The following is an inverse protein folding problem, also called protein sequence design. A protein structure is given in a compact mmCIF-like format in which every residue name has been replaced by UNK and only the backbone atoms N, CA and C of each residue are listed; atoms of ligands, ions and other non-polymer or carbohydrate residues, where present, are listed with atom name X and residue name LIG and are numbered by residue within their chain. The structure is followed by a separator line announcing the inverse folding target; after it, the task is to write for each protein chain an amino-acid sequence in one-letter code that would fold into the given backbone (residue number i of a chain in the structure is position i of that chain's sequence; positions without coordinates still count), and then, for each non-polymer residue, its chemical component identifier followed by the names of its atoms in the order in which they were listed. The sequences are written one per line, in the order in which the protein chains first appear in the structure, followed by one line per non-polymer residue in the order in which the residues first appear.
data_IF_879646069882
#
_entry.id   IF_879646069882
#
_cell.length_a   1.000
_cell.length_b   1.000
_cell.length_c   1.000
_cell.angle_alpha   90.00
_cell.angle_beta   90.00
_cell.angle_gamma   90.00
#
_symmetry.space_group_name_H-M   'P 1'
#
loop_
_entity.id
_entity.type
_entity.pdbx_description
1 polymer ?
#
# COMPACT_ATOMS: atom_id res chain seq x y z
N UNK A 1 25.37 9.57 25.14
CA UNK A 1 25.27 8.41 25.72
C UNK A 1 26.10 7.14 25.63
N UNK A 2 26.75 6.72 26.30
CA UNK A 2 27.98 5.94 26.75
C UNK A 2 27.24 4.65 27.08
N UNK A 3 27.80 3.32 26.16
CA UNK A 3 27.59 1.87 26.58
C UNK A 3 28.70 1.46 26.58
N UNK A 4 29.36 1.21 27.84
CA UNK A 4 30.27 0.72 28.96
C UNK A 4 30.57 -0.82 29.35
N UNK A 5 31.10 -1.83 28.15
CA UNK A 5 31.17 -3.32 28.39
C UNK A 5 32.75 -4.15 29.09
N UNK A 6 32.74 -4.80 29.17
CA UNK A 6 33.94 -5.29 29.38
C UNK A 6 34.58 -5.75 30.94
N UNK A 7 35.77 -6.28 31.25
CA UNK A 7 35.96 -6.57 32.67
C UNK A 7 36.13 -5.31 33.50
N UNK A 8 36.44 -3.81 32.84
CA UNK A 8 36.71 -2.72 33.78
C UNK A 8 35.43 -1.87 33.78
N UNK A 9 34.08 -2.70 33.18
CA UNK A 9 33.13 -1.63 32.94
C UNK A 9 32.89 -0.72 34.31
N UNK A 10 32.63 -1.27 35.40
CA UNK A 10 32.12 -0.41 36.26
C UNK A 10 33.09 1.14 36.84
N UNK A 11 34.62 0.56 36.82
CA UNK A 11 35.33 1.60 36.91
C UNK A 11 35.79 2.93 36.04
N UNK A 12 34.98 2.51 34.29
CA UNK A 12 35.26 3.24 33.73
C UNK A 12 33.75 4.22 33.17
N UNK A 13 32.61 3.39 33.77
CA UNK A 13 31.54 4.27 34.03
C UNK A 13 31.94 5.25 35.10
N UNK A 14 31.83 4.92 36.42
CA UNK A 14 32.32 5.24 37.17
C UNK A 14 33.05 7.42 36.91
N UNK A 15 34.32 7.01 36.06
CA UNK A 15 35.29 7.78 35.44
C UNK A 15 34.39 8.84 34.59
N UNK A 16 33.37 8.05 34.11
CA UNK A 16 32.26 9.34 32.83
C UNK A 16 31.22 9.98 33.60
N UNK A 17 30.85 9.37 34.90
CA UNK A 17 29.78 9.66 35.58
C UNK A 17 30.82 11.44 36.37
N UNK A 18 31.64 10.93 36.86
CA UNK A 18 32.43 11.99 37.35
C UNK A 18 33.16 13.13 36.69
N UNK A 19 33.07 12.59 35.71
CA UNK A 19 33.24 13.71 34.63
C UNK A 19 32.12 14.47 34.09
N UNK A 20 30.94 14.29 34.43
CA UNK A 20 29.60 14.74 34.25
C UNK A 20 28.64 14.47 32.79
N UNK A 21 28.88 13.04 32.41
CA UNK A 21 27.94 12.21 31.91
C UNK A 21 26.85 11.98 32.02
N UNK A 22 25.50 12.59 31.81
CA UNK A 22 24.23 12.05 32.56
C UNK A 22 23.93 10.50 32.22
N UNK A 23 24.18 10.35 30.89
CA UNK A 23 23.65 8.97 29.87
C UNK A 23 24.78 7.65 29.55
N UNK A 24 25.58 7.07 31.08
CA UNK A 24 26.46 5.92 30.87
C UNK A 24 25.41 5.38 31.27
N UNK A 25 26.10 3.44 30.95
CA UNK A 25 24.73 2.60 30.80
C UNK A 25 25.82 1.43 30.83
N UNK A 26 25.56 0.27 31.68
CA UNK A 26 26.74 -1.14 31.86
C UNK A 26 26.22 -2.13 30.79
N UNK A 27 26.92 -2.20 29.66
CA UNK A 27 26.92 -2.81 28.71
C UNK A 27 26.79 -4.55 29.83
N UNK A 28 27.64 -4.94 30.67
CA UNK A 28 27.90 -5.96 30.88
C UNK A 28 26.51 -6.44 31.99
N UNK A 29 25.96 -5.49 32.88
CA UNK A 29 24.60 -5.50 33.35
C UNK A 29 23.38 -5.70 32.31
N UNK A 30 23.54 -4.73 31.72
CA UNK A 30 22.12 -4.92 30.68
C UNK A 30 22.60 -6.09 29.58
N UNK A 31 23.62 -6.90 29.86
CA UNK A 31 23.93 -8.37 28.96
C UNK A 31 23.57 -9.32 29.79
N UNK A 32 23.73 -9.18 31.13
CA UNK A 32 23.30 -10.19 31.93
C UNK A 32 21.60 -10.28 32.27
N UNK A 33 21.13 -8.94 32.10
CA UNK A 33 19.65 -8.99 32.33
C UNK A 33 18.72 -9.01 31.03
N UNK A 34 19.60 -9.72 29.70
CA UNK A 34 19.14 -9.89 28.66
C UNK A 34 19.55 -11.24 28.55
N UNK A 35 18.76 -12.29 27.72
CA UNK A 35 18.77 -13.56 27.59
C UNK A 35 19.86 -13.24 26.18
N UNK A 36 20.97 -14.30 26.31
CA UNK A 36 22.05 -14.37 25.19
C UNK A 36 20.96 -14.64 23.71
N UNK A 37 20.04 -15.08 23.87
CA UNK A 37 19.38 -15.37 22.40
C UNK A 37 18.95 -13.55 22.05
N UNK A 38 18.21 -13.09 22.91
CA UNK A 38 17.89 -11.68 22.53
C UNK A 38 18.88 -10.63 22.23
N UNK A 39 20.13 -11.20 22.97
CA UNK A 39 21.24 -10.16 22.61
C UNK A 39 21.96 -10.46 21.32
N UNK A 40 22.00 -11.65 20.66
CA UNK A 40 22.32 -12.43 19.55
C UNK A 40 21.47 -11.55 18.44
N UNK A 41 20.01 -11.41 18.69
CA UNK A 41 19.02 -11.03 17.77
C UNK A 41 19.28 -9.16 17.04
N UNK A 42 19.73 -8.76 18.31
CA UNK A 42 20.05 -7.18 18.37
C UNK A 42 21.11 -6.60 17.35
N UNK A 43 21.81 -7.93 17.39
CA UNK A 43 23.17 -7.40 17.15
C UNK A 43 22.87 -7.93 15.68
N UNK A 44 22.45 -8.81 15.11
CA UNK A 44 21.94 -9.48 14.30
C UNK A 44 21.45 -8.77 13.02
N UNK A 45 20.38 -7.83 13.76
CA UNK A 45 19.23 -7.19 13.00
C UNK A 45 19.63 -6.21 12.16
N UNK A 46 21.01 -5.47 12.49
CA UNK A 46 20.95 -4.84 11.58
C UNK A 46 22.19 -5.60 10.08
N UNK A 47 22.47 -6.78 10.33
CA UNK A 47 22.81 -7.83 9.60
C UNK A 47 21.91 -8.52 8.50
N UNK A 48 20.55 -8.30 8.83
CA UNK A 48 19.46 -9.33 8.11
C UNK A 48 18.94 -8.51 6.88
N UNK A 49 19.71 -9.31 5.68
CA UNK A 49 19.08 -8.69 4.14
C UNK A 49 17.73 -9.56 3.72
N UNK A 50 17.05 -8.95 3.89
CA UNK A 50 15.88 -9.78 4.04
C UNK A 50 14.22 -9.00 4.37
N UNK A 51 13.35 -9.50 4.25
CA UNK A 51 12.11 -8.57 4.07
C UNK A 51 11.24 -8.52 5.93
N UNK A 52 12.21 -8.84 6.59
CA UNK A 52 11.60 -8.65 8.24
C UNK A 52 12.38 -10.13 9.16
N UNK A 53 12.97 -9.52 10.37
CA UNK A 53 13.56 -10.07 11.39
C UNK A 53 12.82 -11.33 11.45
N UNK A 54 13.54 -12.43 11.72
CA UNK A 54 12.87 -13.91 11.87
C UNK A 54 11.68 -13.66 12.75
N UNK A 55 10.64 -14.23 12.82
CA UNK A 55 9.29 -14.51 13.23
C UNK A 55 10.07 -14.90 14.78
N UNK A 56 10.81 -15.95 15.36
CA UNK A 56 11.30 -16.01 16.10
C UNK A 56 12.08 -15.30 17.31
N UNK A 57 11.89 -13.84 17.21
CA UNK A 57 11.91 -12.96 17.30
C UNK A 57 11.56 -11.95 18.61
N UNK A 58 10.12 -12.02 18.01
CA UNK A 58 9.19 -11.44 19.00
C UNK A 58 8.00 -11.85 18.71
N UNK A 59 7.37 -12.84 19.30
CA UNK A 59 5.81 -13.88 19.66
C UNK A 59 5.34 -12.93 19.81
N UNK A 60 5.22 -12.14 20.51
CA UNK A 60 3.79 -10.86 20.91
C UNK A 60 4.01 -10.21 19.72
N UNK A 61 4.66 -9.55 19.14
CA UNK A 61 4.33 -9.09 17.48
C UNK A 61 4.06 -9.91 16.24
N UNK A 62 3.76 -11.17 16.72
CA UNK A 62 3.41 -11.81 15.53
C UNK A 62 1.78 -12.22 15.65
N UNK A 63 1.57 -11.98 16.69
CA UNK A 63 -0.14 -11.72 16.93
C UNK A 63 -0.73 -10.78 16.55
N UNK A 64 -0.31 -9.24 16.55
CA UNK A 64 -0.93 -7.93 16.66
C UNK A 64 -1.11 -8.05 15.26
N UNK A 65 -1.96 -7.18 15.16
CA UNK A 65 -2.24 -6.96 13.24
C UNK A 65 -1.22 -5.66 13.04
N UNK A 66 -0.33 -6.58 12.23
CA UNK A 66 0.44 -5.85 11.50
C UNK A 66 0.08 -4.44 10.43
N UNK A 67 0.27 -2.88 10.29
CA UNK A 67 -0.20 -1.93 10.05
C UNK A 67 -1.11 -1.33 10.29
N UNK A 68 -1.42 -1.88 11.92
CA UNK A 68 -2.21 -0.81 12.90
C UNK A 68 -1.68 0.14 13.95
N UNK A 69 -2.63 0.89 14.21
CA UNK A 69 -2.00 1.72 15.75
C UNK A 69 -2.09 1.29 16.73
N UNK A 70 -0.99 1.52 17.62
CA UNK A 70 -1.29 0.55 18.97
C UNK A 70 -2.24 1.28 19.53
N UNK A 71 -2.71 2.49 19.66
CA UNK A 71 -4.11 2.86 20.19
C UNK A 71 -4.87 3.98 18.71
N UNK A 72 -5.85 3.56 18.80
CA UNK A 72 -6.86 4.41 18.21
C UNK A 72 -6.45 5.81 18.15
N UNK A 73 -6.93 6.79 17.01
CA UNK A 73 -6.32 8.40 16.92
C UNK A 73 -7.73 8.55 16.29
N UNK A 74 -7.52 10.03 16.57
CA UNK A 74 -8.90 11.19 16.00
C UNK A 74 -7.93 12.34 15.00
N UNK A 75 -8.74 13.05 14.22
CA UNK A 75 -8.26 13.47 13.22
C UNK A 75 -7.99 14.96 14.55
N UNK A 76 -7.09 15.52 14.33
CA UNK A 76 -6.38 15.92 12.98
C UNK A 76 -5.12 14.79 13.34
N UNK A 77 -4.43 14.11 12.75
CA UNK A 77 -3.82 13.22 12.60
C UNK A 77 -2.35 13.21 12.63
N UNK A 78 -1.42 12.96 13.60
CA UNK A 78 0.18 13.34 13.36
C UNK A 78 0.54 13.41 12.06
N UNK A 79 1.27 14.84 11.82
CA UNK A 79 1.63 14.93 10.70
C UNK A 79 2.96 14.35 9.99
N UNK A 80 3.81 13.09 11.02
CA UNK A 80 4.60 12.86 10.50
C UNK A 80 3.62 11.04 9.71
N UNK A 81 2.80 10.65 10.00
CA UNK A 81 1.96 9.66 9.49
C UNK A 81 1.99 9.61 8.01
N UNK A 82 2.46 8.27 7.44
CA UNK A 82 1.95 8.66 5.96
C UNK A 82 0.59 6.70 5.61
N UNK A 83 0.36 6.84 4.76
CA UNK A 83 -0.67 5.56 4.85
C UNK A 83 -0.70 5.42 3.00
N UNK A 84 -0.76 3.70 3.20
CA UNK A 84 -0.35 3.22 1.84
C UNK A 84 -1.50 2.71 1.24
N UNK A 85 -1.82 3.12 0.00
CA UNK A 85 -2.58 2.15 -0.68
C UNK A 85 -1.77 0.93 -1.82
N UNK A 86 -1.66 -0.19 -1.72
CA UNK A 86 -1.20 -0.94 -2.22
C UNK A 86 -2.12 -1.76 -3.28
N UNK A 87 -1.41 -1.23 -4.71
CA UNK A 87 -2.67 -1.81 -5.35
C UNK A 87 -1.88 -2.57 -6.91
N UNK A 88 -2.51 -3.27 -7.53
CA UNK A 88 -2.38 -3.60 -8.97
C UNK A 88 -2.68 -2.43 -9.47
N UNK A 89 -2.06 -2.56 -10.56
CA UNK A 89 -1.60 -0.45 -11.31
C UNK A 89 -3.86 -0.65 -12.02
N UNK A 90 -4.17 0.65 -11.85
CA UNK A 90 -5.89 0.57 -12.37
C UNK A 90 -6.67 -0.01 -11.58
N UNK A 91 -6.73 -0.40 -10.71
CA UNK A 91 -7.18 -1.11 -9.49
C UNK A 91 -8.22 0.33 -8.51
N UNK A 92 -8.47 1.64 -9.00
CA UNK A 92 -8.79 2.71 -8.24
C UNK A 92 -8.12 3.25 -7.27
N UNK A 93 -6.74 3.15 -7.38
CA UNK A 93 -6.20 3.74 -5.86
C UNK A 93 -5.91 5.08 -5.85
N UNK A 94 -5.88 5.83 -7.37
CA UNK A 94 -6.22 7.40 -7.17
C UNK A 94 -7.38 7.93 -6.50
N UNK A 95 -8.41 7.21 -6.55
CA UNK A 95 -9.75 7.43 -6.31
C UNK A 95 -9.69 6.92 -4.52
N UNK A 96 -9.28 5.96 -4.05
CA UNK A 96 -9.25 5.54 -2.68
C UNK A 96 -8.05 6.26 -1.99
N UNK A 97 -6.99 7.04 -2.62
CA UNK A 97 -6.10 7.97 -1.63
C UNK A 97 -7.02 9.49 -1.76
N UNK A 98 -7.99 9.72 -2.71
CA UNK A 98 -8.48 11.16 -2.57
C UNK A 98 -9.61 11.18 -1.37
N UNK A 99 -10.34 9.99 -1.56
CA UNK A 99 -11.37 9.58 -0.66
C UNK A 99 -11.29 9.64 1.21
N UNK A 100 -9.89 9.16 1.70
CA UNK A 100 -8.91 8.66 2.65
C UNK A 100 -8.09 9.92 3.04
N UNK A 101 -7.45 11.21 2.00
CA UNK A 101 -7.22 12.29 2.31
C UNK A 101 -8.31 13.43 2.89
N UNK A 102 -9.51 12.73 2.26
CA UNK A 102 -10.62 14.22 2.20
C UNK A 102 -10.94 13.40 4.09
N UNK A 103 -11.24 12.12 4.06
CA UNK A 103 -11.91 12.06 5.24
C UNK A 103 -10.90 12.17 6.53
N UNK A 104 -9.58 11.81 6.22
CA UNK A 104 -8.64 12.11 7.21
C UNK A 104 -8.19 13.55 7.61
N UNK A 105 -9.02 14.50 6.68
CA UNK A 105 -8.41 15.86 6.28
C UNK A 105 -7.23 16.31 6.54
N UNK A 106 -6.44 15.45 5.58
CA UNK A 106 -4.60 15.75 5.11
C UNK A 106 -4.63 16.15 3.39
N UNK A 107 -5.81 16.93 2.97
CA UNK A 107 -5.61 16.85 1.19
C UNK A 107 -4.61 17.42 0.94
N UNK A 108 -3.97 17.23 0.19
CA UNK A 108 -2.71 17.43 -0.41
C UNK A 108 -1.42 17.40 0.45
N UNK A 109 -1.33 16.76 1.27
CA UNK A 109 -0.15 16.68 2.35
C UNK A 109 1.04 15.59 1.28
N UNK A 110 0.45 14.67 0.53
CA UNK A 110 0.98 13.56 -0.05
C UNK A 110 1.55 12.95 1.07
N UNK A 111 0.52 12.03 2.11
CA UNK A 111 0.70 11.50 3.15
C UNK A 111 0.04 10.59 2.54
N UNK A 112 -0.78 9.85 1.97
CA UNK A 112 -1.41 8.86 1.15
C UNK A 112 -0.85 8.54 0.26
N UNK A 113 0.18 7.05 0.12
CA UNK A 113 0.90 6.80 -1.01
C UNK A 113 0.35 5.84 -2.04
N UNK A 114 0.91 5.46 -3.10
CA UNK A 114 -0.05 4.58 -4.05
C UNK A 114 1.41 3.88 -3.67
N UNK A 115 1.51 2.68 -4.04
CA UNK A 115 2.42 1.25 -4.04
C UNK A 115 2.26 0.32 -4.28
N UNK A 116 2.52 -0.37 -5.67
CA UNK A 116 2.19 -1.22 -6.40
C UNK A 116 2.80 -2.90 -5.76
N UNK A 117 1.80 -3.76 -5.77
CA UNK A 117 2.30 -4.71 -5.43
C UNK A 117 3.57 -5.06 -4.79
N UNK A 118 4.30 -5.78 -5.45
CA UNK A 118 5.47 -6.01 -4.19
C UNK A 118 6.52 -4.68 -3.76
N UNK A 119 6.22 -3.67 -4.33
CA UNK A 119 7.10 -2.38 -3.84
C UNK A 119 6.17 -1.92 -2.00
N UNK A 120 4.93 -2.82 -1.86
CA UNK A 120 4.75 -2.88 -0.59
C UNK A 120 5.35 -3.33 0.54
N UNK A 121 6.38 -4.51 0.40
CA UNK A 121 7.58 -5.06 0.75
C UNK A 121 8.55 -4.04 1.08
N UNK A 122 8.51 -3.47 0.83
CA UNK A 122 9.82 -2.32 1.11
C UNK A 122 9.20 -0.83 1.64
N UNK A 123 8.16 -0.88 1.02
CA UNK A 123 7.28 0.71 1.72
C UNK A 123 6.70 0.43 3.20
N UNK A 124 6.18 -1.27 3.37
CA UNK A 124 5.43 -1.17 5.18
C UNK A 124 6.52 -0.96 6.13
N UNK A 125 7.94 -0.99 5.98
CA UNK A 125 8.77 -1.06 6.74
C UNK A 125 9.25 0.89 6.87
N UNK A 126 8.78 1.59 6.81
CA UNK A 126 8.34 2.92 7.57
C UNK A 126 8.14 2.96 8.79
N UNK A 127 9.27 3.52 9.85
CA UNK A 127 9.27 3.69 10.78
C UNK A 127 7.27 4.88 11.39
N UNK A 128 7.12 5.97 10.33
CA UNK A 128 5.79 6.18 10.39
C UNK A 128 4.77 5.82 9.41
N UNK A 129 4.24 4.82 9.57
CA UNK A 129 3.43 4.18 8.47
C UNK A 129 2.03 3.90 9.98
N UNK A 130 1.01 4.82 9.39
CA UNK A 130 -0.12 4.80 10.14
C UNK A 130 -1.31 3.63 9.54
N UNK A 131 -0.55 2.85 8.33
CA UNK A 131 -1.54 2.04 8.11
C UNK A 131 -1.39 1.72 6.09
N UNK A 132 -1.53 0.50 5.87
CA UNK A 132 -1.88 0.07 4.34
C UNK A 132 -3.27 -0.49 4.44
N UNK A 133 -3.26 -0.46 2.97
CA UNK A 133 -4.55 -1.51 2.51
C UNK A 133 -4.33 -2.21 1.09
N UNK A 134 -4.97 -3.04 0.90
CA UNK A 134 -4.60 -3.90 -0.46
C UNK A 134 -5.62 -3.56 -0.85
N UNK A 135 -5.88 -3.06 -2.64
CA UNK A 135 -7.44 -2.74 -3.52
C UNK A 135 -6.43 -3.49 -4.49
N UNK A 136 -7.75 -4.38 -4.60
CA UNK A 136 -7.90 -5.26 -5.98
C UNK A 136 -9.20 -4.76 -7.18
N UNK A 137 -9.34 -5.54 -8.11
CA UNK A 137 -10.39 -5.15 -9.22
C UNK A 137 -10.49 -6.21 -10.05
N UNK A 138 -11.36 -6.30 -10.81
CA UNK A 138 -11.52 -8.13 -11.90
C UNK A 138 -10.36 -7.64 -13.54
N UNK A 139 -10.19 -8.31 -13.25
CA UNK A 139 -8.55 -8.60 -13.83
C UNK A 139 -9.04 -7.94 -15.26
N UNK A 140 -10.39 -8.28 -15.99
CA UNK A 140 -11.07 -7.98 -17.46
C UNK A 140 -11.25 -6.65 -17.44
N UNK A 141 -11.40 -5.72 -16.59
CA UNK A 141 -11.35 -4.18 -16.00
C UNK A 141 -10.10 -3.82 -16.00
N UNK A 142 -9.10 -4.36 -15.51
CA UNK A 142 -8.01 -3.71 -15.38
C UNK A 142 -7.27 -3.90 -16.82
N UNK A 143 -7.23 -4.95 -17.64
CA UNK A 143 -6.59 -5.03 -18.73
C UNK A 143 -7.03 -3.71 -19.52
N UNK A 144 -8.41 -3.79 -19.67
CA UNK A 144 -9.06 -2.72 -20.61
C UNK A 144 -8.36 -0.93 -19.60
N UNK A 145 -8.49 -0.89 -18.50
CA UNK A 145 -7.99 0.47 -17.93
C UNK A 145 -6.86 1.04 -17.94
N UNK A 146 -6.18 -0.19 -18.23
CA UNK A 146 -4.14 -0.34 -18.62
C UNK A 146 -3.80 0.27 -19.90
N UNK A 147 -4.75 -0.60 -20.76
CA UNK A 147 -4.80 -0.54 -22.50
C UNK A 147 -4.94 1.44 -22.35
N UNK A 148 -6.16 1.94 -22.27
CA UNK A 148 -6.79 3.38 -22.37
C UNK A 148 -5.46 4.02 -21.94
N UNK A 149 -4.87 4.05 -20.38
CA UNK A 149 -3.80 4.70 -19.81
C UNK A 149 -2.59 4.72 -20.60
N UNK A 150 -2.43 3.38 -20.70
CA UNK A 150 -0.69 3.32 -21.72
C UNK A 150 -1.06 4.45 -22.97
N UNK A 151 -2.18 3.86 -23.88
CA UNK A 151 -2.58 5.16 -25.04
C UNK A 151 -2.62 6.64 -24.76
N UNK A 152 -3.34 6.98 -23.72
CA UNK A 152 -3.12 8.09 -23.40
C UNK A 152 -1.56 8.68 -23.05
N UNK A 153 -0.80 7.88 -22.42
CA UNK A 153 0.51 7.91 -21.23
C UNK A 153 1.37 8.42 -22.63
N UNK A 154 1.51 7.69 -23.76
CA UNK A 154 2.18 7.63 -25.19
C UNK A 154 1.94 9.12 -25.76
N UNK A 155 0.66 9.29 -26.16
CA UNK A 155 0.60 10.55 -27.07
C UNK A 155 1.18 11.92 -26.08
N UNK A 156 0.85 11.56 -24.50
CA UNK A 156 1.38 12.63 -23.75
C UNK A 156 2.52 12.86 -23.78
N UNK A 157 3.65 11.82 -23.60
CA UNK A 157 5.13 11.47 -23.72
C UNK A 157 5.59 12.03 -25.27
N UNK A 158 4.87 12.38 -26.58
CA UNK A 158 5.90 12.49 -27.66
C UNK A 158 6.03 11.45 -28.38
N UNK A 159 4.95 10.42 -27.90
CA UNK A 159 4.86 9.40 -29.17
C UNK A 159 4.10 9.86 -30.58
N UNK A 160 4.27 9.77 -31.56
CA UNK A 160 3.50 10.49 -32.99
C UNK A 160 2.24 9.57 -32.65
N UNK A 161 1.75 8.36 -32.05
CA UNK A 161 0.63 7.43 -31.90
C UNK A 161 1.07 6.41 -30.82
N UNK A 162 0.11 6.14 -30.19
CA UNK A 162 0.06 4.98 -29.24
C UNK A 162 0.74 3.88 -29.73
N UNK A 163 1.47 2.95 -29.04
CA UNK A 163 2.52 1.89 -29.15
C UNK A 163 1.90 0.62 -29.24
N UNK A 164 0.71 0.56 -28.93
CA UNK A 164 -0.02 -0.56 -28.98
C UNK A 164 -1.39 -0.52 -29.89
N UNK A 165 -1.92 -0.81 -31.24
CA UNK A 165 -3.05 -0.59 -31.72
C UNK A 165 -4.60 -0.54 -31.26
N UNK A 166 -4.31 -1.78 -30.85
CA UNK A 166 -5.33 -2.33 -29.90
C UNK A 166 -5.21 -3.47 -28.39
N UNK A 167 -6.47 -3.57 -28.31
CA UNK A 167 -6.29 -4.42 -26.33
C UNK A 167 -5.57 -5.30 -26.86
N UNK A 168 -5.78 -6.30 -27.89
CA UNK A 168 -4.87 -7.33 -27.74
C UNK A 168 -3.79 -7.25 -28.39
N UNK A 169 -3.19 -6.68 -28.87
CA UNK A 169 -1.93 -6.00 -28.95
C UNK A 169 -1.07 -5.79 -27.75
N UNK A 170 -1.76 -4.72 -27.16
CA UNK A 170 -1.49 -4.21 -25.65
C UNK A 170 -1.65 -5.72 -24.56
N UNK A 171 -2.44 -6.39 -24.64
CA UNK A 171 -2.12 -7.95 -23.50
C UNK A 171 -0.90 -8.54 -24.19
N UNK A 172 -0.90 -9.06 -25.47
CA UNK A 172 -0.15 -9.91 -25.75
C UNK A 172 1.26 -9.75 -25.65
N UNK A 173 1.39 -8.28 -26.03
CA UNK A 173 2.85 -7.91 -26.18
C UNK A 173 3.45 -7.45 -25.58
N UNK A 174 2.66 -6.77 -24.36
CA UNK A 174 3.04 -6.00 -22.83
C UNK A 174 2.48 -6.48 -21.80
N UNK A 175 1.17 -6.24 -21.82
CA UNK A 175 0.41 -6.86 -20.54
C UNK A 175 0.84 -8.10 -19.66
N UNK A 176 1.38 -9.33 -20.12
CA UNK A 176 1.43 -10.56 -20.26
C UNK A 176 2.69 -10.59 -19.49
N UNK A 177 3.68 -10.68 -20.42
CA UNK A 177 5.31 -9.87 -20.46
C UNK A 177 5.53 -9.36 -19.14
N UNK A 178 4.92 -8.11 -18.93
CA UNK A 178 5.32 -7.20 -17.47
C UNK A 178 4.62 -7.77 -16.34
N UNK A 179 2.89 -8.26 -16.24
CA UNK A 179 2.79 -9.05 -15.05
C UNK A 179 3.41 -10.22 -14.47
N UNK A 180 3.56 -11.39 -15.85
CA UNK A 180 4.03 -12.48 -15.66
C UNK A 180 5.70 -12.65 -15.46
N UNK A 181 6.32 -11.79 -15.41
CA UNK A 181 7.95 -11.38 -15.67
C UNK A 181 8.59 -10.41 -14.64
N UNK A 182 7.76 -9.57 -14.17
CA UNK A 182 8.19 -8.19 -13.79
C UNK A 182 8.46 -8.72 -11.85
N UNK A 183 9.17 -8.28 -11.66
CA UNK A 183 9.73 -8.61 -9.51
C UNK A 183 8.46 -7.57 -8.97
N UNK A 184 8.04 -6.47 -9.53
CA UNK A 184 6.98 -5.92 -9.32
C UNK A 184 5.94 -6.34 -8.93
N UNK A 185 5.34 -7.40 -9.91
CA UNK A 185 4.36 -7.97 -9.90
C UNK A 185 4.57 -9.53 -9.17
N UNK A 186 5.72 -9.87 -8.47
CA UNK A 186 5.91 -11.23 -8.11
C UNK A 186 6.38 -12.28 -9.06
N UNK A 187 6.68 -11.60 -10.04
CA UNK A 187 6.51 -12.92 -11.30
C UNK A 187 5.05 -13.40 -11.92
N UNK A 188 4.44 -12.75 -11.69
CA UNK A 188 2.60 -13.14 -12.11
C UNK A 188 1.82 -13.56 -10.89
N UNK A 189 2.32 -14.02 -9.34
CA UNK A 189 1.87 -14.48 -8.54
C UNK A 189 1.24 -13.46 -7.64
N UNK A 190 0.15 -13.18 -8.12
CA UNK A 190 -1.16 -12.22 -7.61
C UNK A 190 -1.54 -12.58 -6.03
N UNK A 191 -2.10 -14.11 -6.55
CA UNK A 191 -2.53 -14.66 -4.91
C UNK A 191 -1.41 -14.70 -3.87
N UNK A 192 -0.43 -14.86 -3.99
CA UNK A 192 0.84 -15.00 -3.02
C UNK A 192 0.85 -13.30 -2.54
N UNK A 193 0.75 -12.96 -3.48
CA UNK A 193 0.99 -11.01 -2.88
C UNK A 193 -0.39 -10.68 -2.03
N UNK A 194 -1.71 -11.17 -2.64
CA UNK A 194 -2.63 -10.89 -1.64
C UNK A 194 -2.85 -11.74 -0.43
N UNK A 195 -2.62 -13.02 -0.45
CA UNK A 195 -2.38 -13.74 0.82
C UNK A 195 -1.52 -13.38 1.44
N UNK A 196 0.01 -12.66 1.28
CA UNK A 196 0.67 -11.86 1.87
C UNK A 196 0.41 -10.87 2.94
N UNK A 197 -0.33 -10.06 2.10
CA UNK A 197 -0.61 -8.82 2.54
C UNK A 197 -1.94 -9.30 3.57
N UNK A 198 -2.40 -10.07 3.58
CA UNK A 198 -4.11 -10.68 4.47
C UNK A 198 -3.12 -11.19 5.52
N UNK A 199 -2.44 -11.77 5.26
CA UNK A 199 -1.39 -12.68 6.60
C UNK A 199 -0.75 -11.67 7.43
N UNK A 200 -0.46 -10.10 6.55
CA UNK A 200 0.11 -9.07 7.83
C UNK A 200 -1.45 -8.20 8.11
N UNK A 201 -2.46 -8.34 7.94
CA UNK A 201 -3.69 -7.82 8.50
C UNK A 201 -3.81 -6.72 7.71
N UNK A 202 -3.53 -6.33 6.95
CA UNK A 202 -3.65 -5.51 5.35
C UNK A 202 -5.26 -5.64 4.96
N UNK A 203 -6.08 -5.04 5.18
CA UNK A 203 -7.71 -4.85 4.83
C UNK A 203 -7.11 -4.98 2.80
N UNK A 204 -8.42 -5.61 2.96
CA UNK A 204 -8.40 -5.96 1.26
C UNK A 204 -9.78 -5.19 0.58
N UNK A 205 -9.85 -5.11 0.04
CA UNK A 205 -10.75 -3.77 -0.94
C UNK A 205 -10.83 -4.40 -1.94
N UNK A 206 -11.82 -4.26 -2.83
CA UNK A 206 -12.40 -4.74 -4.09
C UNK A 206 -12.73 -3.63 -4.65
N UNK A 207 -12.41 -2.69 -5.81
CA UNK A 207 -13.02 -1.49 -6.55
C UNK A 207 -14.35 -1.66 -6.88
N UNK A 208 -14.72 -2.71 -6.80
CA UNK A 208 -16.66 -3.47 -7.15
C UNK A 208 -17.17 -2.83 -5.54
N UNK A 209 -16.49 -3.06 -4.84
CA UNK A 209 -16.82 -2.94 -3.38
C UNK A 209 -17.16 -1.15 -3.27
N UNK A 210 -16.10 -0.41 -3.45
CA UNK A 210 -15.77 0.99 -3.80
C UNK A 210 -17.33 1.47 -4.53
N UNK A 211 -17.41 1.24 -5.76
CA UNK A 211 -18.22 1.53 -6.49
C UNK A 211 -19.79 1.25 -5.87
N UNK A 212 -19.92 -0.37 -5.65
CA UNK A 212 -21.39 -0.14 -4.53
C UNK A 212 -21.65 0.87 -3.42
N UNK A 213 -20.65 0.39 -2.96
CA UNK A 213 -21.18 1.60 -1.39
C UNK A 213 -19.38 2.33 -0.92
N UNK A 214 -19.18 3.11 -1.41
CA UNK A 214 -17.94 4.14 -0.97
C UNK A 214 -17.38 4.18 0.18
N UNK A 215 -18.76 4.76 0.89
CA UNK A 215 -18.53 4.99 2.35
C UNK A 215 -18.07 3.72 3.11
N UNK A 216 -19.08 2.52 3.06
CA UNK A 216 -18.89 1.01 3.50
C UNK A 216 -17.34 1.26 3.53
N UNK A 217 -16.89 0.64 2.22
CA UNK A 217 -15.47 0.85 1.41
C UNK A 217 -14.82 1.73 2.42
N UNK A 218 -14.94 2.80 2.52
CA UNK A 218 -13.78 3.47 3.13
C UNK A 218 -13.97 3.59 5.15
N UNK A 219 -14.87 3.51 5.33
CA UNK A 219 -15.19 2.96 6.84
C UNK A 219 -14.36 1.67 7.10
N UNK A 220 -14.39 0.65 6.14
CA UNK A 220 -13.56 -0.43 6.73
C UNK A 220 -12.34 -0.34 6.78
N UNK A 221 -11.71 0.57 5.87
CA UNK A 221 -10.08 0.95 5.90
C UNK A 221 -9.80 1.83 7.24
N UNK A 222 -10.57 2.53 7.34
CA UNK A 222 -10.50 3.42 8.71
C UNK A 222 -10.34 2.53 10.03
N UNK A 223 -11.24 1.57 9.99
CA UNK A 223 -11.73 0.83 11.15
C UNK A 223 -10.10 0.12 11.54
N UNK A 224 -9.85 -0.76 9.91
CA UNK A 224 -8.55 -1.29 10.15
C UNK A 224 -7.52 -0.98 10.77
N UNK A 225 -7.31 0.21 10.04
CA UNK A 225 -6.19 1.28 10.88
C UNK A 225 -6.37 2.00 12.40
N UNK A 226 -7.95 1.87 12.81
CA UNK A 226 -7.81 2.66 14.01
C UNK A 226 -8.39 4.06 14.04
N UNK A 227 -8.44 4.21 12.86
CA UNK A 227 -8.62 5.71 12.58
C UNK A 227 -10.31 6.05 12.80
N UNK A 228 -10.37 6.75 14.20
CA UNK A 228 -11.97 7.26 14.28
C UNK A 228 -12.04 8.41 13.77
N UNK A 229 -13.17 8.41 12.54
CA UNK A 229 -13.80 9.43 11.75
C UNK A 229 -15.45 9.65 11.69
N UNK A 230 -15.83 10.76 12.29
CA UNK A 230 -17.42 10.85 12.44
C UNK A 230 -18.01 10.18 10.95
N UNK A 231 -18.97 9.65 11.28
CA UNK A 231 -19.53 8.95 10.03
C UNK A 231 -19.81 10.13 8.90
N UNK A 232 -20.55 11.12 9.43
CA UNK A 232 -20.89 12.28 8.82
C UNK A 232 -19.85 12.62 7.80
N UNK A 233 -18.28 12.64 8.48
CA UNK A 233 -17.11 13.41 7.52
C UNK A 233 -16.65 12.13 6.60
N UNK A 234 -17.39 10.81 7.12
CA UNK A 234 -16.69 9.71 6.01
C UNK A 234 -17.74 10.09 4.27
N UNK A 235 -18.83 9.93 5.25
CA UNK A 235 -19.89 10.35 3.68
C UNK A 235 -19.88 11.12 2.99
N UNK A 236 -18.99 12.79 3.84
CA UNK A 236 -18.98 13.66 2.68
C UNK A 236 -17.45 13.41 2.06
N UNK A 237 -16.93 12.69 2.49
CA UNK A 237 -15.66 12.05 1.38
C UNK A 237 -15.94 11.34 0.07
N UNK A 238 -16.61 10.22 0.46
CA UNK A 238 -17.51 9.82 -0.51
C UNK A 238 -18.46 9.93 -1.34
N UNK A 239 -19.02 11.40 -1.14
CA UNK A 239 -20.15 12.32 -2.18
C UNK A 239 -18.96 13.39 -2.47
N UNK A 240 -17.69 13.37 -2.31
CA UNK A 240 -16.67 15.08 -2.38
C UNK A 240 -16.26 13.92 -3.69
N UNK A 241 -15.97 12.55 -3.89
CA UNK A 241 -15.10 11.67 -4.43
C UNK A 241 -16.44 10.69 -5.16
N UNK A 242 -17.48 11.79 -5.55
CA UNK A 242 -18.57 10.59 -6.47
C UNK A 242 -17.92 10.18 -8.08
N UNK A 243 -17.34 9.31 -8.34
CA UNK A 243 -17.07 9.29 -9.92
C UNK A 243 -17.50 10.11 -11.45
N UNK A 244 -18.39 10.15 -10.98
CA UNK A 244 -18.69 10.47 -11.95
C UNK A 244 -19.00 12.06 -12.58
N UNK A 245 -19.39 13.15 -10.81
CA UNK A 245 -18.96 13.95 -10.69
C UNK A 245 -17.80 14.85 -10.53
N UNK A 246 -16.58 13.65 -10.20
CA UNK A 246 -15.15 14.04 -10.34
C UNK A 246 -15.01 14.51 -11.84
N UNK A 247 -15.35 13.04 -12.90
CA UNK A 247 -15.06 13.55 -14.17
C UNK A 247 -15.82 14.81 -14.56
N UNK A 248 -17.08 15.34 -14.26
CA UNK A 248 -17.48 16.37 -15.01
C UNK A 248 -16.84 18.02 -14.20
N UNK A 249 -16.17 17.73 -13.02
CA UNK A 249 -15.47 19.05 -12.33
C UNK A 249 -14.34 18.99 -12.56
N UNK A 250 -13.37 18.01 -13.52
CA UNK A 250 -12.19 18.09 -13.23
C UNK A 250 -11.70 17.51 -11.90
N UNK A 251 -11.70 16.88 -11.14
CA UNK A 251 -11.77 16.61 -9.47
C UNK A 251 -11.06 17.76 -8.86
N UNK A 252 -9.79 17.52 -7.92
CA UNK A 252 -9.19 18.25 -6.59
C UNK A 252 -8.32 18.60 -7.81
N UNK A 253 -7.74 19.66 -7.60
CA UNK A 253 -6.69 20.37 -8.38
C UNK A 253 -5.09 20.54 -7.42
N UNK A 254 -5.27 20.35 -6.42
CA UNK A 254 -3.81 20.24 -5.54
C UNK A 254 -3.58 18.64 -5.31
N UNK A 255 -2.53 18.40 -4.47
CA UNK A 255 -1.51 17.74 -4.76
C UNK A 255 -1.17 16.54 -5.53
N UNK A 256 -1.10 15.14 -5.19
CA UNK A 256 -0.56 14.08 -6.23
C UNK A 256 -2.08 13.64 -6.51
N UNK A 257 -2.61 13.73 -5.98
CA UNK A 257 -4.29 13.16 -6.69
C UNK A 257 -4.84 14.09 -7.15
N UNK A 258 -4.72 15.03 -6.93
CA UNK A 258 -5.23 16.38 -7.99
C UNK A 258 -4.46 16.46 -9.59
N UNK A 259 -3.33 16.39 -9.51
CA UNK A 259 -2.38 15.52 -10.73
C UNK A 259 -2.70 14.63 -11.18
N UNK A 260 -2.93 13.77 -10.66
CA UNK A 260 -3.50 12.47 -11.26
C UNK A 260 -5.04 12.58 -12.20
N UNK A 261 -5.81 13.27 -11.56
CA UNK A 261 -7.12 13.42 -12.17
C UNK A 261 -6.83 14.15 -13.37
N UNK A 262 -6.12 15.70 -13.35
CA UNK A 262 -5.73 16.25 -14.33
C UNK A 262 -5.49 15.50 -15.58
N UNK A 263 -4.13 14.50 -15.14
CA UNK A 263 -3.73 13.09 -16.44
C UNK A 263 -4.72 12.43 -16.93
N UNK A 264 -5.75 12.50 -16.05
CA UNK A 264 -7.19 11.90 -16.88
C UNK A 264 -7.00 10.24 -16.17
N UNK A 265 -6.66 10.06 -14.79
CA UNK A 265 -6.86 8.84 -14.47
C UNK A 265 -8.34 8.59 -13.96
N UNK A 266 -9.04 8.90 -13.91
CA UNK A 266 -10.56 8.77 -14.34
C UNK A 266 -11.48 8.60 -15.52
N UNK A 267 -11.37 7.25 -16.58
CA UNK A 267 -11.73 7.55 -17.69
C UNK A 267 -13.22 7.56 -17.92
N UNK A 268 -13.56 5.93 -17.09
CA UNK A 268 -15.02 5.42 -17.39
C UNK A 268 -15.12 4.73 -15.74
N UNK A 269 -15.81 5.89 -14.97
CA UNK A 269 -15.88 4.92 -13.73
C UNK A 269 -16.73 4.00 -13.53
N UNK A 270 -16.88 3.17 -12.65
CA UNK A 270 -17.60 1.40 -12.72
C UNK A 270 -17.00 0.58 -12.89
N UNK A 271 -17.60 -0.47 -12.69
CA UNK A 271 -17.12 -1.99 -13.07
C UNK A 271 -18.10 -2.67 -14.30
N UNK A 272 -17.25 -3.43 -14.95
CA UNK A 272 -18.28 -4.72 -15.84
C UNK A 272 -17.88 -4.05 -17.30
N UNK A 273 -17.04 -2.74 -17.66
CA UNK A 273 -16.87 -1.96 -18.84
C UNK A 273 -16.13 -2.78 -19.49
N UNK A 274 -15.28 -3.88 -19.57
CA UNK A 274 -14.81 -4.94 -20.09
C UNK A 274 -16.00 -5.74 -21.26
N UNK A 275 -17.14 -5.93 -20.47
CA UNK A 275 -17.80 -7.01 -21.64
C UNK A 275 -18.41 -6.24 -22.69
N UNK A 276 -17.98 -4.40 -22.93
CA UNK A 276 -18.02 -4.15 -23.99
C UNK A 276 -16.83 -3.90 -25.04
N UNK A 277 -15.72 -3.86 -24.66
CA UNK A 277 -14.31 -3.71 -25.17
C UNK A 277 -13.19 -4.44 -25.29
N UNK A 278 -13.50 -5.59 -24.38
CA UNK A 278 -12.32 -6.61 -24.71
C UNK A 278 -12.96 -7.90 -25.31
N UNK A 279 -11.44 -8.03 -26.49
CA UNK A 279 -11.73 -8.94 -27.56
C UNK A 279 -11.83 -10.56 -27.02
N UNK A 280 -11.92 -10.97 -27.62
CA UNK A 280 -12.71 -12.68 -27.13
C UNK A 280 -11.55 -13.50 -26.65
N UNK A 281 -10.68 -13.47 -27.79
CA UNK A 281 -9.04 -14.19 -27.45
C UNK A 281 -8.75 -13.48 -26.21
N UNK A 282 -9.03 -12.30 -25.62
CA UNK A 282 -7.87 -11.93 -24.68
C UNK A 282 -9.34 -12.13 -23.54
N UNK A 283 -10.42 -12.15 -23.16
CA UNK A 283 -11.17 -12.93 -22.28
C UNK A 283 -10.99 -13.77 -22.25
N UNK A 284 -10.81 -14.77 -23.05
CA UNK A 284 -10.40 -16.28 -23.00
C UNK A 284 -9.28 -16.63 -22.06
N UNK A 285 -8.05 -15.87 -22.39
CA UNK A 285 -6.84 -16.06 -21.77
C UNK A 285 -6.75 -15.06 -20.57
N UNK A 286 -7.59 -14.22 -20.47
CA UNK A 286 -7.48 -13.86 -18.81
C UNK A 286 -8.11 -15.09 -18.39
N UNK A 287 -9.41 -15.52 -18.46
CA UNK A 287 -10.26 -16.75 -17.86
C UNK A 287 -9.05 -17.72 -17.75
N UNK A 288 -8.33 -17.99 -18.28
CA UNK A 288 -7.58 -19.01 -17.98
C UNK A 288 -6.12 -18.80 -17.19
N UNK A 289 -5.60 -17.71 -17.33
CA UNK A 289 -4.55 -17.34 -17.25
C UNK A 289 -4.39 -16.88 -15.50
N UNK A 290 -5.50 -16.10 -15.27
CA UNK A 290 -5.58 -15.27 -14.22
C UNK A 290 -6.77 -16.45 -13.76
N UNK A 291 -7.36 -17.43 -13.78
CA UNK A 291 -8.61 -18.18 -12.92
C UNK A 291 -8.34 -18.28 -11.62
N UNK A 292 -7.38 -18.29 -10.85
CA UNK A 292 -7.40 -18.49 -9.75
C UNK A 292 -7.35 -16.74 -8.88
N UNK A 293 -6.85 -16.01 -9.50
CA UNK A 293 -7.62 -15.04 -8.93
C UNK A 293 -8.66 -14.42 -8.66
N UNK A 294 -9.36 -14.55 -10.05
CA UNK A 294 -10.71 -14.21 -10.78
C UNK A 294 -12.07 -14.65 -9.37
N UNK A 295 -11.48 -16.33 -9.19
CA UNK A 295 -12.15 -16.87 -8.48
C UNK A 295 -12.14 -16.98 -6.93
N UNK A 296 -10.97 -16.71 -6.67
CA UNK A 296 -10.70 -16.28 -5.39
C UNK A 296 -11.75 -14.68 -4.70
N UNK A 297 -11.62 -13.37 -5.53
CA UNK A 297 -11.99 -12.35 -6.01
C UNK A 297 -13.84 -12.34 -5.89
N UNK A 298 -14.33 -13.31 -6.20
CA UNK A 298 -15.49 -13.47 -6.39
C UNK A 298 -16.11 -13.31 -8.43
N UNK A 299 -15.04 -13.10 -8.89
CA UNK A 299 -15.03 -12.65 -10.54
C UNK A 299 -15.30 -13.71 -11.33
N UNK A 300 -15.30 -14.56 -11.25
CA UNK A 300 -15.66 -15.89 -11.80
C UNK A 300 -17.26 -16.36 -12.13
#
# INVERSE_FOLDING_TARGET
MFLVGGPRASKRIDQLALAGYPHVYNLNEMARKTPAKRRLLVALAPSFSGSRVPAMLDPIAQTEPHHTLSEPLHPPLPSQLVFLVNSLPKSGSVWLCGMLEHAMDISGSDRVRISHCADLVFDQNQPNLGGAVSLVRDMRDVVVSWFHDVAKSDLRTGFERARYPDIASFYFECFVGLIGKSDRYFGGDLIGWIDRNCANYCPLIKYEDMVADPQRALTKVLNAWRIHVPEAQVAAAARAFEPFSLRKSGGPRDGYVGKMYQHGHLRNPGSGNWQKELPAEVLSDIERRFADYQQRLGYA
#
